data_IF_574894240286
#
_entry.id   IF_574894240286
#
_cell.length_a   1.000
_cell.length_b   1.000
_cell.length_c   1.000
_cell.angle_alpha   90.00
_cell.angle_beta   90.00
_cell.angle_gamma   90.00
#
_symmetry.space_group_name_H-M   'P 1'
#
loop_
_entity.id
_entity.type
_entity.pdbx_description
1 polymer ?
#
# COMPACT_ATOMS: atom_id res chain seq x y z
N UNK A 1 -19.57 18.48 8.33
CA UNK A 1 -19.56 17.10 7.62
C UNK A 1 -20.25 16.12 8.60
N UNK A 2 -20.64 15.13 7.38
CA UNK A 2 -21.61 14.22 8.29
C UNK A 2 -20.95 13.23 8.97
N UNK A 3 -21.44 12.36 9.68
CA UNK A 3 -20.72 11.24 10.22
C UNK A 3 -20.72 9.91 9.08
N UNK A 4 -21.12 9.92 8.26
CA UNK A 4 -21.42 9.48 7.21
C UNK A 4 -20.27 9.27 6.17
N UNK A 5 -19.95 10.42 5.57
CA UNK A 5 -18.76 11.32 5.15
C UNK A 5 -17.23 10.53 5.57
N UNK A 6 -17.17 10.49 7.10
CA UNK A 6 -15.97 9.71 7.91
C UNK A 6 -16.16 8.42 7.57
N UNK A 7 -17.25 8.02 7.43
CA UNK A 7 -16.72 6.31 6.87
C UNK A 7 -16.74 6.31 5.88
N UNK A 8 -16.90 6.90 4.73
CA UNK A 8 -16.39 6.90 3.36
C UNK A 8 -15.34 7.06 2.64
N UNK A 9 -14.42 8.36 4.11
CA UNK A 9 -13.21 8.79 3.72
C UNK A 9 -12.47 7.75 4.62
N UNK A 10 -13.15 7.17 5.40
CA UNK A 10 -11.68 6.14 6.81
C UNK A 10 -12.25 4.62 5.38
N UNK A 11 -13.14 4.63 5.18
CA UNK A 11 -13.27 2.65 4.40
C UNK A 11 -12.67 2.85 3.50
N UNK A 12 -12.67 4.17 2.43
CA UNK A 12 -11.30 4.25 1.09
C UNK A 12 -10.16 4.62 1.72
N UNK A 13 -9.70 5.04 2.47
CA UNK A 13 -8.42 4.57 3.20
C UNK A 13 -7.72 3.44 3.84
N UNK A 14 -8.72 3.12 4.13
CA UNK A 14 -8.70 1.33 5.03
C UNK A 14 -8.28 0.47 3.74
N UNK A 15 -9.35 0.58 2.50
CA UNK A 15 -9.07 -0.27 1.54
C UNK A 15 -7.69 -0.09 0.69
N UNK A 16 -7.39 1.37 0.62
CA UNK A 16 -6.12 2.05 -0.17
C UNK A 16 -4.82 1.38 0.56
N UNK A 17 -4.66 1.35 2.05
CA UNK A 17 -3.85 0.91 3.03
C UNK A 17 -3.39 -0.64 3.03
N UNK A 18 -4.66 -1.41 2.59
CA UNK A 18 -4.86 -2.71 2.63
C UNK A 18 -3.70 -3.06 1.22
N UNK A 19 -4.40 -2.62 0.29
CA UNK A 19 -3.58 -2.47 -0.86
C UNK A 19 -2.35 -2.45 -0.69
N UNK A 20 -1.68 -1.29 -0.41
CA UNK A 20 -0.38 -0.92 -0.37
C UNK A 20 0.33 -2.19 0.65
N UNK A 21 -0.28 -2.83 1.68
CA UNK A 21 0.17 -4.15 2.67
C UNK A 21 0.64 -4.93 1.83
N UNK A 22 -0.52 -5.54 0.75
CA UNK A 22 -0.56 -6.12 0.33
C UNK A 22 0.88 -6.30 -0.98
N UNK A 23 1.05 -4.92 -1.32
CA UNK A 23 2.20 -4.94 -2.33
C UNK A 23 3.57 -4.56 -1.56
N UNK A 24 3.61 -3.98 -0.23
CA UNK A 24 4.84 -4.63 0.11
C UNK A 24 5.17 -5.66 0.86
N UNK A 25 4.16 -6.42 1.48
CA UNK A 25 4.16 -7.70 1.32
C UNK A 25 4.40 -8.72 0.34
N UNK A 26 4.61 -8.68 -1.30
CA UNK A 26 5.16 -9.14 -2.09
C UNK A 26 6.49 -8.82 -2.46
N UNK A 27 6.50 -7.21 -2.10
CA UNK A 27 7.39 -7.05 -2.37
C UNK A 27 8.92 -7.68 -1.72
N UNK A 28 8.61 -8.00 -0.41
CA UNK A 28 9.20 -7.97 0.61
C UNK A 28 9.50 -9.85 0.53
N UNK A 29 8.08 -11.16 0.28
CA UNK A 29 8.72 -11.79 -0.40
C UNK A 29 9.48 -12.07 -1.60
N UNK A 30 9.02 -11.43 -2.33
CA UNK A 30 10.73 -11.12 -3.53
C UNK A 30 11.70 -10.62 -3.27
N UNK A 31 12.47 -10.37 -2.08
CA UNK A 31 13.46 -9.32 -1.89
C UNK A 31 15.14 -10.36 -2.25
N UNK A 32 14.72 -11.31 -2.23
CA UNK A 32 15.94 -12.67 -2.40
C UNK A 32 15.42 -13.40 -3.99
N UNK A 33 14.70 -12.84 -4.34
CA UNK A 33 14.26 -13.51 -5.80
C UNK A 33 15.37 -13.54 -6.66
N UNK A 34 15.74 -14.14 -7.48
CA UNK A 34 17.03 -14.06 -8.73
C UNK A 34 16.49 -14.52 -9.81
N UNK A 35 17.04 -14.07 -10.64
CA UNK A 35 16.03 -13.78 -11.79
C UNK A 35 16.41 -15.10 -12.56
N UNK A 36 15.15 -15.34 -13.47
CA UNK A 36 14.62 -16.19 -14.03
C UNK A 36 15.94 -16.69 -15.07
N UNK A 37 15.63 -17.70 -16.09
CA UNK A 37 16.41 -17.86 -17.58
C UNK A 37 16.41 -16.74 -18.52
N UNK A 38 15.18 -16.17 -18.19
CA UNK A 38 15.02 -15.23 -19.20
C UNK A 38 16.00 -13.49 -18.33
N UNK A 39 16.51 -13.79 -17.78
CA UNK A 39 17.40 -12.42 -17.02
C UNK A 39 16.40 -11.94 -16.58
N UNK A 40 15.01 -11.73 -16.46
CA UNK A 40 14.38 -10.76 -15.41
C UNK A 40 13.97 -11.15 -13.77
N UNK A 41 14.83 -10.02 -13.54
CA UNK A 41 14.42 -10.08 -11.73
C UNK A 41 13.48 -9.59 -12.06
N UNK A 42 12.57 -9.67 -10.52
CA UNK A 42 11.60 -8.84 -9.46
C UNK A 42 11.45 -7.59 -9.29
N UNK A 43 10.52 -7.12 -10.00
CA UNK A 43 10.71 -5.19 -9.72
C UNK A 43 10.20 -5.01 -8.44
N UNK A 44 10.79 -4.51 -7.68
CA UNK A 44 9.75 -3.61 -6.59
C UNK A 44 8.62 -3.01 -7.36
N UNK A 45 6.99 -2.56 -6.49
CA UNK A 45 6.37 -2.16 -7.18
C UNK A 45 5.89 -1.47 -5.87
N UNK A 46 5.40 -0.56 -6.39
CA UNK A 46 5.11 0.75 -5.38
C UNK A 46 3.35 1.21 -5.91
N UNK A 47 2.43 1.63 -4.71
CA UNK A 47 1.18 1.59 -4.96
C UNK A 47 1.15 3.49 -5.37
N UNK A 48 0.11 4.04 -6.08
CA UNK A 48 -0.06 5.46 -6.56
C UNK A 48 -1.43 5.23 -6.03
N UNK A 49 -1.27 6.39 -4.98
CA UNK A 49 -2.37 7.38 -5.06
C UNK A 49 -3.32 8.20 -5.24
N UNK A 50 -4.88 8.56 -5.94
CA UNK A 50 -4.90 9.19 -5.88
C UNK A 50 -6.04 10.21 -4.85
N UNK A 51 -6.77 11.01 -4.77
CA UNK A 51 -8.00 11.49 -4.28
C UNK A 51 -9.55 11.57 -5.28
N UNK A 52 -10.04 10.68 -4.02
CA UNK A 52 -11.31 10.60 -4.44
C UNK A 52 -12.32 11.70 -4.11
N UNK A 53 -12.94 12.07 -4.89
CA UNK A 53 -13.78 13.41 -4.68
C UNK A 53 -15.26 12.83 -4.59
N UNK A 54 -15.61 12.33 -3.03
CA UNK A 54 -16.82 12.55 -2.85
C UNK A 54 -18.10 13.41 -2.22
N UNK A 55 -18.82 14.05 -3.84
CA UNK A 55 -19.50 15.10 -3.82
C UNK A 55 -19.74 15.26 -5.28
N UNK A 56 -20.68 15.71 -5.69
CA UNK A 56 -21.13 16.66 -6.65
C UNK A 56 -20.01 17.81 -6.59
N UNK A 57 -19.61 18.22 -8.14
CA UNK A 57 -19.13 19.35 -8.67
C UNK A 57 -19.19 20.57 -8.01
N UNK A 58 -20.56 21.15 -7.62
CA UNK A 58 -20.93 21.71 -6.92
C UNK A 58 -21.37 22.20 -5.66
N UNK A 59 -20.54 21.82 -4.78
CA UNK A 59 -20.40 22.13 -3.36
C UNK A 59 -18.83 21.92 -2.71
N UNK A 60 -18.64 23.71 -1.94
CA UNK A 60 -17.15 23.74 -1.59
C UNK A 60 -16.78 22.93 -0.85
N UNK A 61 -17.57 21.98 -0.14
CA UNK A 61 -17.08 20.94 1.19
C UNK A 61 -16.89 19.61 0.42
N UNK A 62 -16.51 19.65 -0.72
CA UNK A 62 -16.53 18.30 -1.04
C UNK A 62 -15.36 17.24 -0.28
N UNK A 63 -15.75 16.20 0.28
CA UNK A 63 -15.30 14.86 1.02
C UNK A 63 -14.31 14.51 -0.20
N UNK A 64 -13.27 14.66 0.86
CA UNK A 64 -12.05 13.86 -0.32
C UNK A 64 -11.57 12.94 0.39
N UNK A 65 -11.84 11.12 -0.23
CA UNK A 65 -11.41 9.90 -0.06
C UNK A 65 -10.18 9.85 -1.08
N UNK A 66 -9.19 8.90 -0.64
CA UNK A 66 -8.39 7.94 -1.33
C UNK A 66 -8.39 6.78 -2.38
N UNK A 67 -7.59 6.67 -3.59
CA UNK A 67 -8.08 5.55 -4.17
C UNK A 67 -6.44 5.47 -5.10
N UNK A 68 -6.50 3.84 -4.77
CA UNK A 68 -5.67 3.46 -5.78
C UNK A 68 -5.28 3.20 -7.24
N UNK A 69 -4.74 4.31 -7.69
CA UNK A 69 -4.73 4.53 -9.97
C UNK A 69 -4.02 3.24 -9.80
N UNK A 70 -2.81 2.95 -9.65
CA UNK A 70 -1.94 2.32 -10.36
C UNK A 70 -0.70 1.72 -9.26
N UNK A 71 -0.52 0.28 -9.45
CA UNK A 71 0.62 -0.33 -9.31
C UNK A 71 1.84 0.28 -10.29
N UNK A 72 2.61 0.98 -9.89
CA UNK A 72 3.79 0.95 -10.66
C UNK A 72 5.09 -0.36 -10.30
N UNK A 73 5.99 0.11 -11.30
CA UNK A 73 7.03 -1.12 -11.30
C UNK A 73 8.25 0.08 -11.04
N UNK A 74 9.10 -0.40 -10.10
CA UNK A 74 10.66 0.19 -10.25
C UNK A 74 11.17 -0.27 -11.30
N UNK A 75 11.31 0.62 -12.19
CA UNK A 75 12.55 0.05 -13.40
C UNK A 75 14.17 -0.43 -13.34
N UNK A 76 14.60 0.71 -11.93
CA UNK A 76 15.97 0.44 -11.65
C UNK A 76 16.36 -0.72 -11.77
N UNK A 77 17.54 -1.47 -12.00
CA UNK A 77 18.50 -2.43 -12.57
C UNK A 77 18.64 -3.29 -11.18
N UNK A 78 18.42 -4.40 -11.32
CA UNK A 78 18.13 -5.38 -10.02
C UNK A 78 19.97 -5.09 -9.46
N UNK A 79 19.82 -5.84 -8.18
CA UNK A 79 21.58 -5.50 -7.60
C UNK A 79 22.17 -7.17 -7.78
N UNK A 80 23.47 -6.76 -8.63
CA UNK A 80 23.57 -8.21 -9.50
C UNK A 80 24.99 -8.37 -8.20
N UNK A 81 25.49 -9.63 -8.09
CA UNK A 81 25.90 -10.23 -6.97
C UNK A 81 27.15 -11.61 -8.10
N UNK A 82 28.16 -11.22 -7.53
CA UNK A 82 28.88 -12.00 -8.40
C UNK A 82 28.73 -13.46 -7.58
N UNK A 83 28.68 -14.31 -8.14
CA UNK A 83 28.63 -15.95 -7.64
C UNK A 83 28.71 -16.80 -8.61
N UNK A 84 29.73 -17.34 -8.89
CA UNK A 84 29.59 -17.94 -10.70
C UNK A 84 29.19 -19.29 -10.35
N UNK A 85 28.95 -19.93 -9.02
CA UNK A 85 28.73 -21.61 -8.48
C UNK A 85 27.35 -21.62 -8.18
N UNK A 86 26.38 -20.34 -8.60
CA UNK A 86 24.73 -20.09 -8.60
C UNK A 86 24.50 -20.87 -10.07
N UNK A 87 23.47 -21.73 -9.78
CA UNK A 87 22.85 -22.32 -10.94
C UNK A 87 22.57 -21.17 -12.09
N UNK A 88 22.11 -20.03 -11.95
CA UNK A 88 21.82 -19.18 -12.19
C UNK A 88 22.38 -17.55 -12.33
N UNK A 89 23.68 -17.84 -12.70
CA UNK A 89 24.40 -17.30 -13.04
C UNK A 89 24.87 -17.21 -14.15
N UNK A 90 25.02 -15.79 -14.71
CA UNK A 90 24.97 -15.22 -16.49
C UNK A 90 26.74 -15.86 -17.04
N UNK A 91 27.07 -15.90 -18.20
CA UNK A 91 28.13 -16.49 -18.40
C UNK A 91 29.62 -15.48 -17.83
N UNK A 92 29.31 -14.06 -17.04
CA UNK A 92 30.33 -13.58 -16.43
C UNK A 92 30.29 -14.00 -14.92
N UNK A 93 29.75 -15.12 -14.43
CA UNK A 93 29.60 -15.45 -12.98
C UNK A 93 28.55 -14.42 -12.01
N UNK A 94 27.58 -13.73 -12.61
CA UNK A 94 26.43 -12.93 -11.70
C UNK A 94 25.51 -13.10 -11.62
N UNK A 95 24.83 -13.24 -10.39
CA UNK A 95 23.87 -13.59 -10.26
C UNK A 95 22.86 -12.12 -9.84
N UNK A 96 21.74 -12.00 -10.52
CA UNK A 96 20.98 -10.35 -10.76
C UNK A 96 19.51 -11.12 -9.72
N UNK A 97 19.87 -10.53 -8.82
CA UNK A 97 18.49 -10.60 -7.59
C UNK A 97 17.21 -8.95 -7.69
N UNK A 98 16.69 -9.05 -6.97
CA UNK A 98 15.35 -8.11 -7.18
C UNK A 98 15.71 -7.00 -6.71
N UNK A 99 15.19 -5.29 -6.83
CA UNK A 99 15.62 -4.29 -6.54
C UNK A 99 15.11 -3.74 -5.39
N UNK A 100 14.34 -5.09 -4.79
CA UNK A 100 13.95 -4.40 -3.63
C UNK A 100 14.75 -4.24 -2.46
N UNK A 101 14.77 -3.14 -1.63
CA UNK A 101 15.14 -2.54 -0.38
C UNK A 101 14.61 -3.19 0.53
N UNK A 102 14.93 -4.18 1.05
CA UNK A 102 14.12 -4.97 2.43
C UNK A 102 14.67 -4.16 3.90
N UNK A 103 14.59 -3.07 4.04
CA UNK A 103 15.04 -2.05 5.08
C UNK A 103 13.61 -0.57 4.68
N UNK A 104 13.71 -0.21 4.03
CA UNK A 104 12.58 0.70 2.90
C UNK A 104 11.44 0.05 3.22
N UNK A 105 11.09 -1.21 2.52
CA UNK A 105 9.79 -2.14 2.63
C UNK A 105 8.90 -2.26 4.03
N UNK A 106 10.07 -3.02 5.07
CA UNK A 106 9.71 -2.71 6.36
C UNK A 106 9.22 -1.65 6.59
N UNK A 107 9.97 -0.18 6.74
CA UNK A 107 9.21 1.03 7.12
C UNK A 107 7.87 1.16 6.37
N UNK A 108 8.03 0.92 5.14
CA UNK A 108 6.38 1.03 4.39
C UNK A 108 5.28 0.03 4.71
N UNK A 109 6.00 -1.15 5.38
CA UNK A 109 4.96 -1.93 6.16
C UNK A 109 4.15 -1.10 7.55
N UNK A 110 5.56 -0.45 8.43
CA UNK A 110 5.00 -0.11 9.51
C UNK A 110 4.46 1.00 9.05
N UNK A 111 4.66 2.02 8.49
CA UNK A 111 3.77 2.93 7.99
C UNK A 111 2.13 2.82 7.25
N UNK A 112 2.19 1.71 6.66
CA UNK A 112 0.82 1.53 6.15
C UNK A 112 0.35 0.92 7.26
N UNK A 113 0.66 -0.16 7.98
CA UNK A 113 0.00 -0.77 9.45
C UNK A 113 -0.26 0.19 10.05
N UNK A 114 0.42 1.46 10.60
CA UNK A 114 -0.40 2.48 11.34
C UNK A 114 -1.22 3.16 10.61
N UNK A 115 -1.14 3.55 9.75
CA UNK A 115 -2.59 4.02 8.54
C UNK A 115 -3.79 3.47 8.50
N UNK A 116 -3.51 2.27 8.45
CA UNK A 116 -4.71 1.30 8.49
C UNK A 116 -5.26 1.16 9.51
N UNK A 117 -4.53 0.84 10.91
CA UNK A 117 -5.14 1.14 12.16
C UNK A 117 -5.83 2.08 12.46
N UNK A 118 -5.09 3.56 12.14
CA UNK A 118 -5.62 4.91 12.75
C UNK A 118 -7.10 4.93 11.93
N UNK A 119 -7.38 4.65 10.84
CA UNK A 119 -8.46 4.86 10.32
C UNK A 119 -9.62 3.55 10.42
N UNK A 120 -9.12 2.46 11.29
CA UNK A 120 -10.25 1.75 11.57
C UNK A 120 -10.82 2.02 13.06
N UNK A 121 -9.74 2.55 13.71
CA UNK A 121 -9.83 3.71 15.01
C UNK A 121 -11.24 4.91 14.83
N UNK A 122 -10.89 5.55 13.56
CA UNK A 122 -11.47 6.48 13.33
C UNK A 122 -13.44 5.87 13.14
N UNK A 123 -13.18 5.28 12.67
CA UNK A 123 -14.55 4.02 12.06
C UNK A 123 -15.09 3.91 13.20
N UNK A 124 -14.18 3.44 14.05
CA UNK A 124 -15.01 2.78 15.65
C UNK A 124 -15.68 3.78 16.70
N UNK A 125 -14.89 4.77 16.63
CA UNK A 125 -15.10 6.36 17.16
C UNK A 125 -16.07 6.72 16.61
N UNK A 126 -16.46 6.77 15.36
CA UNK A 126 -17.38 7.33 14.57
C UNK A 126 -18.67 6.71 15.06
N UNK A 127 -18.25 6.09 15.11
CA UNK A 127 -19.82 3.91 15.42
C UNK A 127 -20.31 4.32 16.72
N UNK A 128 -19.44 4.96 17.69
CA UNK A 128 -19.41 4.85 18.81
C UNK A 128 -20.02 6.28 19.46
N UNK A 129 -19.92 7.68 18.40
CA UNK A 129 -20.62 8.66 18.98
C UNK A 129 -22.15 8.40 17.86
N UNK A 130 -22.36 7.94 16.77
CA UNK A 130 -23.62 7.61 16.18
C UNK A 130 -24.37 6.78 17.58
N UNK A 131 -23.88 5.78 17.57
CA UNK A 131 -24.39 4.92 18.75
C UNK A 131 -24.96 5.78 20.34
N UNK A 132 -24.44 6.53 20.97
CA UNK A 132 -24.62 7.59 21.76
C UNK A 132 -25.42 8.67 21.55
N UNK A 133 -25.54 9.13 20.06
CA UNK A 133 -25.98 10.26 19.45
C UNK A 133 -27.82 9.42 19.58
N UNK A 134 -27.73 8.43 19.03
CA UNK A 134 -29.04 7.73 19.15
C UNK A 134 -29.86 7.43 20.19
N UNK A 135 -29.07 7.01 21.15
CA UNK A 135 -29.20 6.67 22.79
C UNK A 135 -30.04 8.13 23.39
N UNK A 136 -29.27 9.45 22.87
CA UNK A 136 -30.07 10.46 23.59
C UNK A 136 -31.12 10.70 23.06
N UNK A 137 -31.45 10.63 21.61
CA UNK A 137 -32.57 10.84 20.70
C UNK A 137 -33.81 10.00 20.75
N UNK A 138 -33.46 8.84 21.66
CA UNK A 138 -34.69 7.96 23.05
C UNK A 138 -34.75 8.54 23.79
N UNK A 139 -34.43 9.34 24.95
CA UNK A 139 -34.54 9.67 26.05
C UNK A 139 -35.26 10.93 25.70
#
# INVERSE_FOLDING_TARGET
MSMFKVFDISGSAVSAQSQRLNVVASNLANVDTVAGPDGQSYKARQVVFQTLLMGGTSQPESAAGVSVTQIAEDQTPGRRVHDPKHPQADADGYVTYSNVNAVEEMVNMISASRSYQNNIEVMNTAKSLLQKTLQMGQA
#
